data_IF_249201550553
#
_entry.id   IF_249201550553
#
_cell.length_a   1.000
_cell.length_b   1.000
_cell.length_c   1.000
_cell.angle_alpha   90.00
_cell.angle_beta   90.00
_cell.angle_gamma   90.00
#
_symmetry.space_group_name_H-M   'P 1'
#
loop_
_entity.id
_entity.type
_entity.pdbx_description
1 polymer ?
#
# COMPACT_ATOMS: atom_id res chain seq x y z
N UNK A 1 -23.91 13.33 17.05
CA UNK A 1 -24.38 11.97 17.10
C UNK A 1 -22.74 11.22 16.73
N UNK A 2 -22.51 9.78 17.98
CA UNK A 2 -21.29 9.28 17.39
C UNK A 2 -21.33 7.94 16.95
N UNK A 3 -20.45 7.56 15.86
CA UNK A 3 -20.13 6.48 15.33
C UNK A 3 -20.39 5.45 15.84
N UNK A 4 -20.19 4.48 15.93
CA UNK A 4 -20.15 3.20 17.28
C UNK A 4 -18.95 2.85 16.24
N UNK A 5 -18.20 2.18 17.10
CA UNK A 5 -17.06 1.07 17.30
C UNK A 5 -17.14 0.05 16.41
N UNK A 6 -18.40 -0.36 16.16
CA UNK A 6 -18.44 -1.53 15.16
C UNK A 6 -18.48 -1.13 13.63
N UNK A 7 -19.23 -0.21 13.35
CA UNK A 7 -18.98 0.79 11.66
C UNK A 7 -17.89 1.34 12.09
N UNK A 8 -16.93 1.95 12.81
CA UNK A 8 -15.86 1.98 12.58
C UNK A 8 -14.94 1.00 11.95
N UNK A 9 -15.09 0.44 13.09
CA UNK A 9 -14.18 -1.05 12.87
C UNK A 9 -14.28 -1.74 11.07
N UNK A 10 -15.54 -1.48 10.70
CA UNK A 10 -16.00 -2.11 9.29
C UNK A 10 -15.67 -0.95 8.24
N UNK A 11 -15.79 0.08 8.56
CA UNK A 11 -15.38 1.35 7.43
C UNK A 11 -14.07 1.12 7.25
N UNK A 12 -13.17 1.04 8.32
CA UNK A 12 -11.14 1.04 8.50
C UNK A 12 -10.86 -0.20 7.91
N UNK A 13 -11.71 -1.67 8.47
CA UNK A 13 -11.15 -3.11 7.35
C UNK A 13 -11.58 -2.70 6.15
N UNK A 14 -12.64 -2.17 5.62
CA UNK A 14 -13.14 -2.03 4.35
C UNK A 14 -11.95 -0.91 3.07
N UNK A 15 -11.76 -0.35 3.81
CA UNK A 15 -10.78 1.52 3.59
C UNK A 15 -9.20 0.77 3.58
N UNK A 16 -9.06 -0.45 4.38
CA UNK A 16 -7.55 -0.90 4.77
C UNK A 16 -6.86 -0.18 4.93
N UNK A 17 -7.10 1.04 5.76
CA UNK A 17 -6.33 2.19 5.97
C UNK A 17 -5.54 3.21 5.61
N UNK A 18 -6.74 3.25 4.25
CA UNK A 18 -5.94 4.58 3.09
C UNK A 18 -7.10 5.34 2.72
N UNK A 19 -7.14 6.46 2.49
CA UNK A 19 -8.01 7.40 2.10
C UNK A 19 -8.19 6.75 0.70
N UNK A 20 -9.57 7.13 0.39
CA UNK A 20 -10.43 6.40 -0.47
C UNK A 20 -10.14 7.04 -1.99
N UNK A 21 -9.59 8.60 -2.00
CA UNK A 21 -8.82 9.44 -2.66
C UNK A 21 -7.84 9.23 -3.04
N UNK A 22 -6.59 9.35 -2.39
CA UNK A 22 -4.99 9.51 -2.65
C UNK A 22 -4.53 8.38 -2.34
N UNK A 23 -5.30 7.27 -1.63
CA UNK A 23 -4.67 6.03 -1.07
C UNK A 23 -3.50 6.28 0.11
N UNK A 24 -3.22 7.34 0.55
CA UNK A 24 -2.26 7.62 1.48
C UNK A 24 -2.76 6.70 2.78
N UNK A 25 -1.99 6.08 3.47
CA UNK A 25 -1.67 5.41 5.14
C UNK A 25 -2.61 6.98 6.22
N UNK A 26 -3.57 6.48 6.70
CA UNK A 26 -4.15 7.26 7.51
C UNK A 26 -4.00 6.71 9.52
N UNK A 27 -3.25 5.90 9.50
CA UNK A 27 -2.74 5.32 10.44
C UNK A 27 -1.03 5.08 10.43
N UNK A 28 -0.41 5.96 10.93
CA UNK A 28 0.93 5.84 11.27
C UNK A 28 1.37 5.12 12.76
N UNK A 29 2.08 3.72 12.13
CA UNK A 29 2.42 3.19 13.42
C UNK A 29 3.70 3.66 13.60
N UNK A 30 4.80 4.07 14.42
CA UNK A 30 6.25 4.44 14.79
C UNK A 30 6.62 2.82 15.41
N UNK A 31 7.97 3.02 16.06
CA UNK A 31 8.58 2.49 17.22
C UNK A 31 8.11 2.62 18.36
N UNK A 32 8.10 3.72 18.22
CA UNK A 32 7.41 4.15 19.80
C UNK A 32 5.57 4.21 19.95
N UNK A 33 5.12 3.62 20.76
CA UNK A 33 3.68 3.58 20.73
C UNK A 33 3.18 5.02 20.86
N UNK A 34 3.80 6.08 21.46
CA UNK A 34 3.75 7.22 21.75
C UNK A 34 3.27 8.27 20.53
N UNK A 35 4.10 7.89 19.61
CA UNK A 35 4.25 8.28 18.10
C UNK A 35 3.09 8.01 17.52
N UNK A 36 2.51 6.26 17.87
CA UNK A 36 1.24 6.20 16.69
C UNK A 36 0.11 7.39 16.85
N UNK A 37 -0.26 7.91 15.27
CA UNK A 37 -0.99 8.50 15.06
C UNK A 37 -1.99 8.41 14.12
N UNK A 38 -3.37 8.45 14.35
CA UNK A 38 -4.86 7.89 13.13
C UNK A 38 -5.05 9.53 13.10
N UNK A 39 -4.89 10.27 11.33
CA UNK A 39 -5.28 11.28 11.12
C UNK A 39 -6.29 11.09 9.93
N UNK A 40 -6.82 9.75 9.93
CA UNK A 40 -7.82 9.67 9.02
C UNK A 40 -9.29 9.94 9.80
N UNK A 41 -10.25 10.70 8.90
CA UNK A 41 -11.07 10.97 8.81
C UNK A 41 -12.31 10.42 8.56
N UNK A 42 -13.55 10.36 9.50
CA UNK A 42 -14.67 9.53 8.92
C UNK A 42 -15.94 10.55 8.59
N UNK A 43 -15.58 10.25 7.47
CA UNK A 43 -16.73 11.78 6.62
C UNK A 43 -17.96 10.67 6.12
N UNK A 44 -19.24 11.50 6.56
CA UNK A 44 -20.43 11.60 5.90
C UNK A 44 -20.62 11.78 4.54
N UNK A 45 -20.85 10.73 3.70
CA UNK A 45 -21.78 11.09 2.14
C UNK A 45 -22.64 12.32 2.49
N UNK A 46 -23.97 11.85 3.42
CA UNK A 46 -24.95 12.69 3.20
C UNK A 46 -24.92 13.15 4.70
N UNK A 47 -25.07 14.42 4.92
CA UNK A 47 -24.63 14.81 5.85
C UNK A 47 -26.28 14.61 6.62
N UNK A 48 -26.01 14.81 8.21
CA UNK A 48 -27.46 15.15 9.12
C UNK A 48 -27.59 16.29 9.63
N UNK A 49 -26.34 17.37 9.21
CA UNK A 49 -27.20 18.33 9.83
C UNK A 49 -28.13 19.18 8.82
N UNK A 50 -28.99 19.89 8.73
CA UNK A 50 -29.72 20.70 7.47
C UNK A 50 -29.06 21.60 6.70
N UNK A 51 -28.12 22.09 7.42
CA UNK A 51 -27.25 23.32 6.70
C UNK A 51 -26.04 22.93 6.08
N UNK A 52 -26.05 21.02 6.37
CA UNK A 52 -24.52 20.40 5.93
C UNK A 52 -24.05 20.34 4.85
N UNK A 53 -23.03 20.03 4.01
CA UNK A 53 -23.05 19.78 2.73
C UNK A 53 -23.71 18.45 2.57
N UNK A 54 -24.79 18.35 1.20
CA UNK A 54 -25.47 17.51 1.02
C UNK A 54 -26.24 16.42 1.78
N UNK A 55 -27.12 17.60 2.84
CA UNK A 55 -28.13 17.04 3.35
C UNK A 55 -29.36 16.91 2.70
N UNK A 56 -29.52 15.77 3.07
CA UNK A 56 -30.77 14.89 2.79
C UNK A 56 -31.67 14.15 3.93
N UNK A 57 -33.38 14.02 3.67
CA UNK A 57 -33.67 13.18 4.67
C UNK A 57 -33.47 12.05 4.72
N UNK A 58 -32.34 11.75 5.12
CA UNK A 58 -31.95 9.90 5.21
C UNK A 58 -32.18 9.17 6.96
N UNK A 59 -32.15 7.80 7.28
CA UNK A 59 -33.05 6.62 8.31
C UNK A 59 -31.55 6.82 9.10
N UNK A 60 -30.00 6.39 8.22
CA UNK A 60 -29.19 5.73 8.55
C UNK A 60 -27.86 6.82 8.31
N UNK A 61 -27.90 8.13 8.99
CA UNK A 61 -26.47 8.92 8.42
C UNK A 61 -24.97 8.25 9.54
N UNK A 62 -24.94 7.18 10.45
CA UNK A 62 -23.91 6.26 10.82
C UNK A 62 -23.79 5.14 9.95
N UNK A 63 -24.42 4.81 8.87
CA UNK A 63 -24.18 3.60 8.49
C UNK A 63 -22.45 3.33 7.88
N UNK A 64 -22.09 2.55 7.54
CA UNK A 64 -20.68 2.20 6.92
C UNK A 64 -20.82 2.66 5.64
N UNK A 65 -21.89 2.06 4.94
CA UNK A 65 -22.45 2.63 3.30
C UNK A 65 -22.58 3.98 3.08
N UNK A 66 -22.84 4.77 4.39
CA UNK A 66 -22.77 6.16 4.29
C UNK A 66 -21.30 6.93 4.47
N UNK A 67 -20.25 6.54 5.14
CA UNK A 67 -19.31 6.47 5.65
C UNK A 67 -18.14 6.26 4.49
N UNK A 68 -17.26 7.35 4.40
CA UNK A 68 -16.40 7.20 3.41
C UNK A 68 -14.96 7.84 4.52
N UNK A 69 -13.64 6.74 4.27
CA UNK A 69 -12.72 7.18 4.91
C UNK A 69 -11.43 8.12 3.93
N UNK A 70 -11.08 9.58 4.50
CA UNK A 70 -10.50 10.19 3.73
C UNK A 70 -9.11 10.79 4.67
N UNK A 71 -8.28 11.63 4.10
CA UNK A 71 -7.02 12.70 4.72
C UNK A 71 -8.05 13.81 4.84
N UNK A 72 -7.59 14.29 5.88
CA UNK A 72 -7.90 16.22 6.48
C UNK A 72 -8.37 16.79 5.15
N UNK A 73 -6.59 16.56 4.16
CA UNK A 73 -6.97 17.49 2.70
C UNK A 73 -8.05 17.02 1.80
N UNK A 74 -8.77 15.57 2.09
CA UNK A 74 -9.48 15.20 1.29
C UNK A 74 -10.81 15.72 1.69
N UNK A 75 -10.93 15.66 2.95
CA UNK A 75 -12.10 15.99 3.37
C UNK A 75 -12.63 17.12 3.38
N UNK A 76 -11.53 18.13 3.23
CA UNK A 76 -11.73 19.62 3.40
C UNK A 76 -12.60 20.22 1.83
N UNK A 77 -11.21 19.29 0.40
CA UNK A 77 -12.06 19.51 -0.91
C UNK A 77 -13.16 19.29 -1.05
N UNK A 78 -13.93 17.92 -0.29
CA UNK A 78 -15.38 17.24 -0.99
C UNK A 78 -16.48 18.29 -0.14
N UNK A 79 -16.29 19.02 1.39
CA UNK A 79 -16.89 19.75 1.73
C UNK A 79 -17.08 21.12 1.09
N UNK A 80 -15.89 21.68 0.44
CA UNK A 80 -15.65 23.13 -0.43
C UNK A 80 -16.23 22.78 -1.48
N UNK A 81 -16.08 21.33 -2.31
CA UNK A 81 -16.53 21.66 -3.91
C UNK A 81 -17.76 20.72 -4.06
N UNK A 82 -19.09 20.58 -3.19
CA UNK A 82 -20.05 19.57 -3.46
C UNK A 82 -20.76 19.86 -4.79
N UNK A 83 -20.36 20.62 -6.02
CA UNK A 83 -21.03 20.40 -6.83
C UNK A 83 -19.41 19.33 -7.82
N UNK A 84 -19.06 19.18 -7.36
CA UNK A 84 -17.52 18.47 -8.10
C UNK A 84 -17.73 16.74 -7.42
N UNK A 85 -18.69 16.88 -6.29
CA UNK A 85 -18.46 15.62 -5.31
C UNK A 85 -19.98 15.76 -4.78
N UNK A 86 -20.97 15.40 -5.16
CA UNK A 86 -22.78 14.96 -5.20
C UNK A 86 -22.34 13.77 -4.51
N UNK A 87 -23.39 13.16 -3.81
CA UNK A 87 -23.39 11.93 -2.94
C UNK A 87 -23.07 10.76 -4.12
N UNK A 88 -23.68 10.84 -5.28
CA UNK A 88 -22.68 9.77 -6.42
C UNK A 88 -21.63 9.41 -6.51
N UNK A 89 -21.19 10.57 -6.93
CA UNK A 89 -19.59 10.53 -7.14
C UNK A 89 -18.94 9.83 -6.06
N UNK A 90 -19.26 10.24 -4.56
CA UNK A 90 -18.61 9.95 -3.17
C UNK A 90 -18.78 8.76 -3.36
N UNK A 91 -19.90 7.81 -3.38
CA UNK A 91 -20.35 6.08 -3.65
C UNK A 91 -19.48 5.23 -4.45
N UNK A 92 -19.60 6.27 -6.10
CA UNK A 92 -18.60 5.51 -6.92
C UNK A 92 -16.76 5.35 -6.26
N UNK A 93 -16.95 6.74 -5.93
CA UNK A 93 -15.38 6.81 -5.41
C UNK A 93 -15.29 5.62 -3.85
N UNK A 94 -15.64 5.63 -3.11
CA UNK A 94 -16.30 4.85 -2.22
C UNK A 94 -15.63 3.17 -2.84
N UNK A 95 -17.02 2.49 -4.11
CA UNK A 95 -16.83 1.61 -3.94
C UNK A 95 -15.54 1.24 -4.84
N UNK A 96 -15.12 2.12 -5.79
CA UNK A 96 -14.03 1.88 -6.75
C UNK A 96 -12.50 1.68 -5.74
N UNK A 97 -12.84 2.10 -4.41
CA UNK A 97 -11.74 2.20 -3.18
C UNK A 97 -11.59 1.18 -2.44
N UNK A 98 -12.42 0.14 -2.40
CA UNK A 98 -13.07 -0.39 -1.55
C UNK A 98 -12.91 -2.08 -2.11
N UNK A 99 -12.95 -2.17 -3.37
CA UNK A 99 -12.75 -2.78 -4.85
C UNK A 99 -11.13 -3.02 -5.12
N UNK A 100 -10.67 -1.70 -5.00
CA UNK A 100 -9.37 -2.02 -4.78
C UNK A 100 -8.57 -2.49 -4.21
N UNK A 101 -8.77 -2.11 -2.87
CA UNK A 101 -8.39 -2.83 -1.18
C UNK A 101 -8.72 -4.23 -1.33
N UNK A 102 -9.74 -4.68 -1.23
CA UNK A 102 -9.85 -6.21 -1.72
C UNK A 102 -8.75 -7.03 -2.73
N UNK A 103 -8.80 -6.02 -4.08
CA UNK A 103 -8.01 -7.18 -4.96
C UNK A 103 -6.73 -6.71 -4.60
N UNK A 104 -5.82 -6.12 -3.85
CA UNK A 104 -4.77 -5.67 -3.29
C UNK A 104 -4.47 -6.60 -2.30
N UNK A 105 -5.41 -6.66 -1.22
CA UNK A 105 -5.21 -7.68 -0.23
C UNK A 105 -4.97 -8.92 -0.69
N UNK A 106 -6.02 -9.25 -1.75
CA UNK A 106 -6.17 -10.94 -2.23
C UNK A 106 -4.93 -11.47 -2.87
N UNK A 107 -4.22 -10.57 -3.92
CA UNK A 107 -2.88 -10.45 -4.40
C UNK A 107 -1.57 -10.96 -4.10
N UNK A 108 -1.66 -10.80 -2.24
CA UNK A 108 -0.52 -11.01 -1.71
C UNK A 108 -0.66 -12.72 -1.14
N UNK A 109 -1.49 -13.58 -1.50
CA UNK A 109 -1.22 -14.70 -1.45
C UNK A 109 -0.56 -15.24 -2.54
N UNK A 110 -0.62 -15.14 -3.57
CA UNK A 110 -0.39 -15.81 -5.17
C UNK A 110 1.24 -15.48 -5.30
N UNK A 111 1.85 -14.43 -4.18
CA UNK A 111 3.31 -13.61 -4.31
C UNK A 111 4.10 -14.14 -3.46
N UNK A 112 3.95 -15.76 -2.93
CA UNK A 112 4.95 -16.35 -2.29
C UNK A 112 5.76 -16.34 -3.26
N UNK A 113 6.50 -16.11 -3.93
CA UNK A 113 8.07 -16.68 -4.83
C UNK A 113 8.01 -18.23 -4.28
N UNK A 114 7.35 -19.08 -5.08
CA UNK A 114 7.44 -20.44 -5.11
C UNK A 114 8.75 -20.92 -4.82
N UNK A 115 9.64 -20.92 -3.70
CA UNK A 115 10.57 -21.14 -3.41
C UNK A 115 11.08 -22.70 -3.28
N UNK A 116 9.74 -23.88 -3.33
CA UNK A 116 9.57 -25.16 -3.58
C UNK A 116 10.62 -25.78 -4.36
N UNK A 117 11.11 -24.66 -5.55
CA UNK A 117 11.91 -25.08 -6.61
C UNK A 117 13.20 -24.48 -6.85
N UNK A 118 13.99 -24.05 -5.34
CA UNK A 118 15.64 -24.03 -5.61
C UNK A 118 16.27 -25.13 -5.84
N UNK A 119 16.68 -25.27 -6.49
CA UNK A 119 17.86 -26.30 -7.09
C UNK A 119 19.22 -26.32 -6.24
N UNK A 120 19.42 -27.19 -5.31
CA UNK A 120 20.39 -27.23 -4.41
C UNK A 120 21.57 -27.66 -5.19
N UNK A 121 22.59 -26.77 -5.28
CA UNK A 121 23.81 -26.74 -5.65
C UNK A 121 24.99 -27.77 -4.86
N UNK A 122 25.06 -29.07 -5.53
CA UNK A 122 25.89 -29.90 -4.42
C UNK A 122 27.13 -30.27 -5.07
N UNK A 123 27.65 -29.48 -6.72
CA UNK A 123 29.38 -29.72 -6.91
C UNK A 123 29.69 -27.84 -7.35
N UNK A 124 30.97 -28.05 -7.47
CA UNK A 124 31.44 -27.11 -7.93
C UNK A 124 31.25 -26.95 -9.59
N UNK A 125 30.71 -27.79 -9.88
CA UNK A 125 30.79 -27.61 -11.69
C UNK A 125 28.97 -27.00 -11.68
N UNK A 126 28.32 -27.44 -11.07
CA UNK A 126 26.94 -26.66 -11.00
C UNK A 126 26.89 -25.01 -10.85
N UNK A 127 27.91 -24.51 -9.81
CA UNK A 127 28.36 -23.32 -9.69
C UNK A 127 28.36 -22.36 -10.92
N UNK A 128 29.89 -23.27 -11.57
CA UNK A 128 30.58 -22.74 -12.58
C UNK A 128 29.33 -22.53 -13.96
N UNK A 129 29.15 -23.73 -14.28
CA UNK A 129 27.77 -23.63 -15.16
C UNK A 129 26.86 -22.39 -15.61
N UNK A 130 26.68 -21.88 -13.86
CA UNK A 130 25.48 -21.00 -13.78
C UNK A 130 26.28 -19.78 -14.43
N UNK A 131 27.52 -19.41 -13.81
CA UNK A 131 28.02 -18.53 -14.36
C UNK A 131 28.72 -18.13 -15.72
N UNK A 132 28.82 -19.40 -16.00
CA UNK A 132 29.52 -19.23 -17.68
C UNK A 132 28.01 -19.24 -18.75
N UNK A 133 27.03 -19.81 -18.40
CA UNK A 133 25.80 -19.97 -19.45
C UNK A 133 25.10 -18.53 -19.02
N UNK A 134 25.50 -17.30 -17.93
CA UNK A 134 24.80 -16.24 -18.19
C UNK A 134 26.12 -15.45 -18.35
N UNK A 135 25.71 -14.83 -20.01
CA UNK A 135 26.95 -13.83 -20.22
C UNK A 135 26.81 -12.76 -19.40
N UNK A 136 27.60 -13.32 -18.23
CA UNK A 136 28.88 -12.38 -17.54
C UNK A 136 30.06 -12.23 -17.86
N UNK A 137 29.76 -10.78 -18.40
CA UNK A 137 31.05 -10.50 -18.88
C UNK A 137 31.98 -9.33 -17.58
N UNK A 138 32.94 -10.41 -17.13
CA UNK A 138 33.39 -9.16 -15.95
C UNK A 138 34.58 -8.84 -16.75
N UNK A 139 34.77 -7.59 -17.36
CA UNK A 139 35.89 -6.94 -17.58
C UNK A 139 37.16 -6.24 -16.64
N UNK A 140 36.84 -6.98 -15.11
CA UNK A 140 38.07 -6.74 -14.58
C UNK A 140 39.52 -7.81 -14.91
N UNK A 141 40.22 -7.18 -15.63
CA UNK A 141 41.48 -7.40 -15.91
C UNK A 141 42.31 -7.12 -14.81
N UNK A 142 42.45 -8.02 -13.79
CA UNK A 142 43.74 -7.92 -12.27
C UNK A 142 44.85 -8.18 -13.55
N UNK A 143 45.52 -7.36 -14.15
CA UNK A 143 46.90 -7.48 -14.29
C UNK A 143 48.00 -8.64 -13.65
N UNK A 144 48.28 -9.30 -14.23
CA UNK A 144 48.93 -10.76 -13.65
C UNK A 144 50.30 -10.35 -13.52
N UNK A 145 50.88 -9.49 -12.53
CA UNK A 145 52.52 -9.13 -12.29
C UNK A 145 53.12 -10.89 -12.49
N UNK A 146 52.94 -11.03 -14.25
CA UNK A 146 54.04 -12.49 -13.96
C UNK A 146 55.96 -11.48 -13.57
N UNK A 147 56.02 -11.55 -12.45
CA UNK A 147 57.87 -11.35 -11.77
C UNK A 147 57.92 -12.90 -11.69
N UNK A 148 58.37 -13.45 -13.11
CA UNK A 148 59.29 -14.76 -13.07
C UNK A 148 60.28 -13.94 -13.03
N UNK A 149 61.62 -13.64 -11.79
CA UNK A 149 62.62 -13.76 -11.80
C UNK A 149 63.20 -14.35 -11.21
N UNK A 150 63.53 -15.79 -11.89
CA UNK A 150 64.39 -16.92 -11.23
C UNK A 150 65.86 -16.11 -11.48
N UNK A 151 66.67 -15.70 -10.74
CA UNK A 151 68.27 -15.37 -10.91
C UNK A 151 68.97 -16.51 -10.26
N UNK A 152 69.20 -18.06 -11.21
CA UNK A 152 70.57 -18.14 -10.47
C UNK A 152 71.72 -18.09 -10.57
N UNK A 153 72.99 -17.49 -10.00
CA UNK A 153 74.37 -18.25 -10.61
C UNK A 153 75.23 -17.48 -9.67
N UNK A 154 75.95 -18.42 -8.76
CA UNK A 154 76.98 -18.60 -7.75
C UNK A 154 77.02 -17.91 -6.76
#
# INVERSE_FOLDING_TARGET
MTITNKTRKILWAKSGGKCAICRIDLAHSDSDEESNHVFGEECHIISSKPTGPRFVVYINYDSSDNLILLCPNHHSLIDKKIEKYPVDELRKIKIAHEKWVSENLSKKKDQENDISHLQRLTTGREIVDIIMNNHVYEFNYDEVKTMWGVFYRN
#
